data_IF_942248299497
#
_entry.id   IF_942248299497
#
_cell.length_a   1.000
_cell.length_b   1.000
_cell.length_c   1.000
_cell.angle_alpha   90.00
_cell.angle_beta   90.00
_cell.angle_gamma   90.00
#
_symmetry.space_group_name_H-M   'P 1'
#
loop_
_entity.id
_entity.type
_entity.pdbx_description
1 polymer ?
#
# COMPACT_ATOMS: atom_id res chain seq x y z
N UNK A 1 -8.39 -0.71 1.57
CA UNK A 1 -7.49 -2.04 1.48
C UNK A 1 -7.56 -3.52 2.03
N UNK A 2 -6.79 -4.38 1.17
CA UNK A 2 -7.08 -5.81 1.75
C UNK A 2 -6.24 -6.04 3.01
N UNK A 3 -4.98 -5.07 2.92
CA UNK A 3 -3.79 -5.28 4.12
C UNK A 3 -4.38 -4.83 5.15
N UNK A 4 -4.52 -5.21 6.52
CA UNK A 4 -4.84 -4.47 7.71
C UNK A 4 -3.56 -4.50 8.21
N UNK A 5 -2.54 -5.69 8.58
CA UNK A 5 -1.14 -5.76 8.60
C UNK A 5 -0.16 -6.06 8.10
N UNK A 6 0.67 -5.85 7.09
CA UNK A 6 1.63 -6.38 6.06
C UNK A 6 3.25 -6.05 6.14
N UNK A 7 4.19 -6.86 6.11
CA UNK A 7 5.27 -5.94 6.14
C UNK A 7 6.28 -7.03 4.86
N UNK A 8 7.08 -6.16 4.12
CA UNK A 8 7.54 -6.93 2.56
C UNK A 8 8.49 -6.20 2.35
N UNK A 9 9.52 -7.26 2.67
CA UNK A 9 10.83 -6.99 1.97
C UNK A 9 11.36 -6.93 0.79
N UNK A 10 12.03 -6.58 0.07
CA UNK A 10 12.66 -6.65 -1.05
C UNK A 10 13.89 -6.46 -1.71
N UNK A 11 14.69 -7.74 -1.87
CA UNK A 11 15.98 -7.55 -1.28
C UNK A 11 16.73 -8.69 -2.68
N UNK A 12 15.79 -8.34 -3.77
CA UNK A 12 16.44 -9.59 -5.10
C UNK A 12 16.29 -8.59 -6.37
N UNK A 13 16.92 -8.80 -7.60
CA UNK A 13 16.46 -7.91 -8.71
C UNK A 13 14.89 -8.34 -9.57
N UNK A 14 14.56 -9.18 -8.94
CA UNK A 14 12.99 -9.88 -9.22
C UNK A 14 12.17 -10.03 -8.25
N UNK A 15 10.97 -9.76 -8.66
CA UNK A 15 9.65 -10.40 -7.77
C UNK A 15 8.41 -10.50 -8.60
N UNK A 16 7.93 -11.69 -8.11
CA UNK A 16 6.23 -11.63 -8.61
C UNK A 16 5.35 -12.01 -7.43
N UNK A 17 4.60 -11.12 -7.38
CA UNK A 17 3.07 -10.62 -6.41
C UNK A 17 2.18 -12.21 -6.97
N UNK A 18 1.84 -12.85 -6.50
CA UNK A 18 0.92 -14.57 -6.71
C UNK A 18 0.06 -13.93 -5.41
N UNK A 19 -1.35 -14.48 -5.62
CA UNK A 19 -2.17 -14.17 -4.80
C UNK A 19 -3.83 -14.77 -4.92
N UNK A 20 -4.24 -15.26 -4.29
CA UNK A 20 -6.03 -16.17 -4.15
C UNK A 20 -6.58 -15.61 -2.97
N UNK A 21 -7.65 -15.66 -2.92
CA UNK A 21 -8.53 -15.40 -2.21
C UNK A 21 -9.54 -16.71 -1.98
N UNK A 22 -8.79 -17.39 -0.19
CA UNK A 22 -8.91 -18.65 0.56
C UNK A 22 -10.12 -18.68 0.47
N UNK A 23 -10.50 -20.07 0.09
CA UNK A 23 -11.98 -21.03 -0.37
C UNK A 23 -12.80 -20.86 -1.32
N UNK A 24 -11.75 -19.39 -2.54
CA UNK A 24 -12.27 -19.43 -3.44
C UNK A 24 -11.69 -19.61 -4.94
N UNK A 25 -12.21 -19.93 -6.34
CA UNK A 25 -11.31 -19.89 -7.47
C UNK A 25 -10.63 -18.51 -7.79
N UNK A 26 -11.06 -17.06 -7.27
CA UNK A 26 -11.06 -16.10 -7.48
C UNK A 26 -9.44 -15.64 -6.83
N UNK A 27 -8.92 -15.09 -8.06
CA UNK A 27 -7.59 -14.46 -7.51
C UNK A 27 -7.64 -12.97 -7.40
N UNK A 28 -8.78 -12.13 -8.41
CA UNK A 28 -9.04 -11.04 -8.43
C UNK A 28 -9.62 -10.27 -7.18
N UNK A 29 -8.77 -9.14 -6.26
CA UNK A 29 -9.50 -8.62 -4.98
C UNK A 29 -8.86 -9.59 -3.85
N UNK A 30 -7.35 -10.30 -4.08
CA UNK A 30 -6.90 -10.93 -3.35
C UNK A 30 -5.51 -9.76 -3.00
N UNK A 31 -5.66 -8.76 -3.14
CA UNK A 31 -4.67 -7.50 -2.13
C UNK A 31 -3.47 -6.98 -3.30
N UNK A 32 -2.90 -7.65 -4.45
CA UNK A 32 -1.95 -7.89 -5.56
C UNK A 32 -1.80 -6.20 -5.71
N UNK A 33 -2.89 -5.35 -6.32
CA UNK A 33 -2.35 -4.54 -6.49
C UNK A 33 -2.71 -3.66 -5.37
N UNK A 34 -2.95 -3.92 -4.40
CA UNK A 34 -3.24 -2.78 -3.52
C UNK A 34 -1.08 -2.60 -2.68
N UNK A 35 -0.46 -3.35 -3.05
CA UNK A 35 1.11 -3.44 -2.45
C UNK A 35 1.74 -2.17 -3.53
N UNK A 36 1.86 -2.37 -4.99
CA UNK A 36 2.18 -1.24 -5.76
C UNK A 36 1.07 -0.25 -5.06
N UNK A 37 0.49 0.30 -5.08
CA UNK A 37 -0.87 1.46 -4.85
C UNK A 37 -0.15 1.95 -3.66
N UNK A 38 0.18 1.22 -2.59
CA UNK A 38 0.40 1.72 -1.18
C UNK A 38 2.29 2.44 -1.35
N UNK A 39 2.95 1.58 -2.49
CA UNK A 39 4.26 2.38 -2.61
C UNK A 39 3.76 3.92 -3.46
N UNK A 40 3.31 3.70 -4.30
CA UNK A 40 2.55 4.52 -4.72
C UNK A 40 2.10 5.97 -4.12
N UNK A 41 1.12 5.62 -3.11
CA UNK A 41 0.53 6.49 -1.91
C UNK A 41 2.08 7.09 -1.44
N UNK A 42 3.08 6.21 -0.84
CA UNK A 42 4.18 6.62 0.39
C UNK A 42 4.92 7.79 -0.54
N UNK A 43 5.46 7.71 -1.62
CA UNK A 43 6.07 8.36 -2.71
C UNK A 43 5.27 9.48 -2.96
N UNK A 44 3.90 9.75 -3.44
CA UNK A 44 3.47 10.82 -3.96
C UNK A 44 2.18 11.34 -3.10
N UNK A 45 1.40 10.69 -2.05
CA UNK A 45 0.72 11.35 -1.53
C UNK A 45 -0.59 10.99 -1.27
N UNK A 46 -0.69 10.10 -2.99
CA UNK A 46 -2.05 9.57 -3.82
C UNK A 46 -1.75 8.57 -4.29
N UNK A 47 -3.31 7.93 -4.65
CA UNK A 47 -3.06 5.73 -4.78
C UNK A 47 -2.72 6.26 -6.52
N UNK A 48 -2.15 5.57 -7.11
CA UNK A 48 -2.02 5.35 -8.67
C UNK A 48 -3.24 4.78 -9.02
N UNK A 49 -4.39 4.05 -8.00
CA UNK A 49 -5.63 3.81 -8.72
C UNK A 49 -6.53 4.91 -8.51
N UNK A 50 -7.86 4.88 -9.35
CA UNK A 50 -8.25 6.21 -9.44
C UNK A 50 -9.99 5.73 -8.17
N UNK A 51 -9.41 5.36 -6.83
CA UNK A 51 -9.90 5.35 -6.01
C UNK A 51 -10.13 6.45 -4.93
N UNK A 52 -11.14 6.59 -4.26
CA UNK A 52 -11.24 7.90 -3.06
C UNK A 52 -9.89 7.35 -1.75
N UNK A 53 -9.39 8.37 -1.36
CA UNK A 53 -8.37 8.54 -0.92
C UNK A 53 -9.12 7.45 0.41
N UNK A 54 -10.25 7.76 1.18
CA UNK A 54 -10.88 6.65 2.22
C UNK A 54 -11.53 5.09 1.42
N UNK A 55 -11.33 4.67 0.34
CA UNK A 55 -11.16 3.78 -0.12
C UNK A 55 -10.26 2.54 0.03
N UNK A 56 -8.63 3.61 0.48
CA UNK A 56 -7.39 3.20 0.61
C UNK A 56 -7.66 2.78 1.97
N UNK A 57 -8.50 3.13 2.87
CA UNK A 57 -8.37 2.55 4.43
C UNK A 57 -8.75 1.41 4.53
N UNK A 58 -8.75 0.05 5.52
CA UNK A 58 -9.50 -0.73 5.53
C UNK A 58 -10.59 -0.50 5.90
N UNK A 59 -11.35 -1.57 5.32
CA UNK A 59 -13.39 -1.07 5.77
C UNK A 59 -13.56 -1.06 7.23
N UNK A 60 -12.98 -1.81 8.16
CA UNK A 60 -12.96 -1.83 9.52
C UNK A 60 -12.24 -0.69 10.31
N UNK A 61 -11.74 0.07 9.81
CA UNK A 61 -10.22 0.77 10.26
C UNK A 61 -10.89 2.53 10.00
N UNK A 62 -10.55 3.56 10.92
CA UNK A 62 -10.68 4.80 10.69
C UNK A 62 -9.33 5.43 9.88
N UNK A 63 -8.18 4.72 10.21
CA UNK A 63 -6.30 5.25 10.12
C UNK A 63 -6.21 3.90 9.25
N UNK A 64 -5.15 4.69 8.01
CA UNK A 64 -3.90 3.47 7.46
C UNK A 64 -2.55 4.33 7.45
N UNK A 65 -1.62 3.55 7.72
CA UNK A 65 -0.25 3.98 7.89
C UNK A 65 0.44 3.19 7.23
N UNK A 66 1.29 4.00 6.29
CA UNK A 66 2.04 3.37 5.09
C UNK A 66 3.64 3.59 5.20
N UNK A 67 4.26 2.64 5.70
CA UNK A 67 5.93 3.08 5.54
C UNK A 67 7.08 2.20 4.38
N UNK A 68 7.68 3.39 4.23
CA UNK A 68 8.57 2.59 2.74
C UNK A 68 9.83 3.11 3.10
N UNK A 69 10.70 2.32 3.04
CA UNK A 69 12.16 2.88 3.02
C UNK A 69 12.74 1.96 2.11
N UNK A 70 13.74 2.85 1.25
CA UNK A 70 14.41 2.65 -0.23
C UNK A 70 15.67 3.46 -0.33
N UNK A 71 16.43 3.11 -0.69
CA UNK A 71 17.76 3.71 -1.27
C UNK A 71 18.02 4.43 -2.55
N UNK A 72 18.47 5.40 -2.50
CA UNK A 72 18.88 6.32 -4.24
C UNK A 72 19.88 7.19 -3.95
N UNK A 73 21.00 7.00 -4.93
CA UNK A 73 22.04 7.53 -4.67
C UNK A 73 22.97 7.73 -2.91
N UNK A 74 22.55 6.13 -2.69
CA UNK A 74 23.88 5.79 -1.73
C UNK A 74 23.01 6.25 -0.28
N UNK A 75 21.68 6.90 -0.63
CA UNK A 75 21.03 7.86 0.76
C UNK A 75 19.99 6.87 1.19
N UNK A 76 19.87 6.70 2.19
CA UNK A 76 18.58 5.88 2.62
C UNK A 76 17.17 6.63 3.16
N UNK A 77 16.52 6.62 2.65
CA UNK A 77 15.41 7.21 2.75
C UNK A 77 14.39 6.68 3.45
N UNK A 78 13.61 6.89 4.35
CA UNK A 78 12.35 6.16 5.09
C UNK A 78 11.43 7.33 5.48
N UNK A 79 9.83 7.23 3.85
CA UNK A 79 8.50 7.69 3.97
C UNK A 79 7.17 6.90 5.18
N UNK A 80 6.75 7.77 6.01
CA UNK A 80 5.49 7.17 6.66
C UNK A 80 4.82 8.56 6.33
N UNK A 81 3.69 7.86 6.12
CA UNK A 81 2.43 8.95 5.66
C UNK A 81 1.64 8.02 6.40
N UNK A 82 0.41 9.14 7.16
CA UNK A 82 -0.95 8.67 7.60
C UNK A 82 -1.80 9.32 7.12
N UNK A 83 -2.89 8.64 6.54
CA UNK A 83 -4.43 8.78 6.55
C UNK A 83 -5.25 8.62 7.28
N UNK A 84 -6.18 9.29 7.39
CA UNK A 84 -7.29 9.21 8.61
C UNK A 84 -8.71 9.31 7.44
N UNK A 85 -9.75 8.47 7.50
CA UNK A 85 -10.99 8.81 7.09
C UNK A 85 -11.53 9.94 6.87
N UNK A 86 -11.82 10.69 6.02
CA UNK A 86 -12.65 12.24 6.10
C UNK A 86 -11.80 13.69 6.56
N UNK A 87 -10.53 13.11 6.37
CA UNK A 87 -9.50 14.07 6.33
C UNK A 87 -8.94 14.25 5.21
N UNK A 88 -8.30 15.45 4.52
CA UNK A 88 -7.96 15.53 3.91
C UNK A 88 -5.85 15.11 3.86
N UNK A 89 -5.32 14.71 3.19
CA UNK A 89 -4.23 14.20 3.66
C UNK A 89 -3.31 15.51 3.22
N UNK A 90 -2.82 16.05 4.51
CA UNK A 90 -1.82 16.79 4.37
C UNK A 90 -0.34 16.28 3.93
N UNK A 91 0.07 16.95 2.55
CA UNK A 91 1.15 17.25 1.71
C UNK A 91 2.52 17.47 2.19
#
# INVERSE_FOLDING_TARGET
MSHRDSELTFNKDFYTIIGSIVDTTKSNGSGKSSIPNGIGYALYGDSFLEIKNDDVIHNDEKTMSVEYSFSLNNINYKITRNLSRGRTPVI
#
